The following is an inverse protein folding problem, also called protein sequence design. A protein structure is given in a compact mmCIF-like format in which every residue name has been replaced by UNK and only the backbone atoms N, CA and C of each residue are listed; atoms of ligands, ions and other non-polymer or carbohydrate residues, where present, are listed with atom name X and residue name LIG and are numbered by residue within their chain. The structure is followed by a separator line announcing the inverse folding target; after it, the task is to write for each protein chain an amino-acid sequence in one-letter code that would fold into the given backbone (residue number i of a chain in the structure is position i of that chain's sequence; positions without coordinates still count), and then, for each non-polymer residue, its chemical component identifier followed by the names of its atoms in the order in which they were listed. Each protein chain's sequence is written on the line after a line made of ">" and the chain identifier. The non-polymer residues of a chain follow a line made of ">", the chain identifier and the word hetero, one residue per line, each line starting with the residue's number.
data_IF_624831086769
#
_entry.id   IF_624831086769
#
_cell.length_a   1.000
_cell.length_b   1.000
_cell.length_c   1.000
_cell.angle_alpha   90.00
_cell.angle_beta   90.00
_cell.angle_gamma   90.00
#
_symmetry.space_group_name_H-M   'P 1'
#
loop_
_entity.id
_entity.type
_entity.pdbx_description
1 polymer ?
#
# COMPACT_ATOMS: atom_id res chain seq x y z
N UNK A 1 6.56 -1.20 -3.56
CA UNK A 1 5.62 -1.50 -2.34
C UNK A 1 4.78 -0.55 -1.68
N UNK A 2 5.35 1.00 -2.23
CA UNK A 2 4.34 1.74 -1.45
C UNK A 2 2.73 2.24 -1.55
N UNK A 3 2.67 1.52 -3.20
CA UNK A 3 0.90 1.63 -3.29
C UNK A 3 0.34 0.25 -2.58
N UNK A 4 0.87 -1.05 -2.30
CA UNK A 4 0.40 -1.65 -1.97
C UNK A 4 0.39 -1.75 -0.39
N UNK A 5 1.32 -1.09 0.26
CA UNK A 5 1.39 -0.64 1.75
C UNK A 5 0.05 0.88 2.02
N UNK A 6 -0.14 1.43 0.74
CA UNK A 6 -1.07 2.76 1.58
C UNK A 6 -2.88 2.16 0.93
N UNK A 7 -2.71 1.20 -0.12
CA UNK A 7 -3.88 0.59 -0.11
C UNK A 7 -4.67 -0.47 1.12
N UNK A 8 -3.10 -1.01 1.66
CA UNK A 8 -4.08 -1.61 2.68
C UNK A 8 -4.32 -1.14 4.06
N UNK A 9 -3.54 0.43 4.14
CA UNK A 9 -3.55 1.43 5.49
C UNK A 9 -5.16 1.84 4.67
N UNK A 10 -5.45 1.83 3.74
CA UNK A 10 -6.57 2.84 3.02
C UNK A 10 -7.97 2.00 3.84
N UNK A 11 -7.78 0.78 3.42
CA UNK A 11 -8.83 -0.59 3.76
C UNK A 11 -9.07 -1.04 4.97
N UNK A 12 -7.68 -0.57 6.00
CA UNK A 12 -7.81 -0.58 7.48
C UNK A 12 -8.58 0.60 8.53
N UNK A 13 -8.57 1.56 7.54
CA UNK A 13 -9.40 2.52 7.88
C UNK A 13 -10.72 2.21 8.73
N UNK A 14 -11.23 2.76 9.97
CA UNK A 14 -12.18 2.27 10.87
C UNK A 14 -13.30 2.23 10.28
N UNK A 15 -13.75 3.16 8.94
CA UNK A 15 -14.80 3.47 8.25
C UNK A 15 -15.32 2.76 6.82
N UNK A 16 -13.94 1.70 6.97
CA UNK A 16 -14.08 0.55 6.15
C UNK A 16 -13.79 -0.79 6.34
N UNK A 17 -12.57 -0.73 7.19
CA UNK A 17 -12.63 -2.35 8.18
C UNK A 17 -12.84 -3.22 6.98
N UNK A 18 -12.18 -3.43 6.09
CA UNK A 18 -12.67 -4.51 5.33
C UNK A 18 -10.75 -5.44 5.14
N UNK A 19 -9.77 -4.76 5.64
CA UNK A 19 -8.43 -5.73 5.29
C UNK A 19 -7.45 -4.89 6.77
N UNK A 20 -6.97 -5.84 7.51
CA UNK A 20 -6.05 -5.40 8.99
C UNK A 20 -4.88 -6.06 8.27
N UNK A 21 -4.02 -5.54 8.59
CA UNK A 21 -2.40 -5.70 9.22
C UNK A 21 -2.73 -6.93 10.95
N UNK A 22 -2.02 -8.22 10.42
CA UNK A 22 -2.54 -9.24 11.37
C UNK A 22 -2.34 -8.35 12.65
N UNK A 23 -2.73 -8.49 13.72
CA UNK A 23 -2.43 -8.08 15.21
C UNK A 23 -2.09 -9.49 16.49
N UNK A 24 -1.34 -9.59 16.93
CA UNK A 24 -1.51 -10.53 17.94
C UNK A 24 -1.73 -9.78 19.37
N UNK A 25 -3.09 -9.96 19.62
CA UNK A 25 -3.77 -9.41 20.92
C UNK A 25 -3.51 -9.72 22.04
N UNK A 26 -2.54 -10.93 22.21
CA UNK A 26 -1.32 -11.20 22.99
C UNK A 26 -0.27 -10.54 23.67
N UNK A 27 0.53 -10.23 22.20
CA UNK A 27 1.59 -10.13 22.21
C UNK A 27 2.02 -8.63 21.72
N UNK A 28 1.13 -8.10 21.37
CA UNK A 28 0.89 -6.43 20.75
C UNK A 28 0.40 -5.49 21.09
N UNK A 29 1.28 -4.07 21.41
CA UNK A 29 0.36 -3.44 22.10
C UNK A 29 0.47 -2.06 21.02
N UNK A 30 -1.16 -1.89 20.75
CA UNK A 30 -0.90 -0.73 19.45
C UNK A 30 -1.29 0.80 20.14
N UNK A 31 -1.37 0.96 21.10
CA UNK A 31 -1.59 2.19 21.57
C UNK A 31 -0.95 1.99 22.93
N UNK A 32 -0.04 2.77 23.26
CA UNK A 32 -0.14 2.81 24.98
C UNK A 32 -1.05 3.73 25.44
N UNK A 33 -2.26 4.25 25.28
CA UNK A 33 -3.73 4.88 25.87
C UNK A 33 -4.64 4.29 25.48
N UNK A 34 -5.30 3.63 24.28
CA UNK A 34 -6.04 2.95 23.83
C UNK A 34 -5.88 1.59 23.18
N UNK A 35 -6.17 0.76 24.17
CA UNK A 35 -6.57 -0.96 23.95
C UNK A 35 -7.02 -1.29 22.83
N UNK A 36 -8.07 -0.40 22.10
CA UNK A 36 -8.85 -0.97 20.97
C UNK A 36 -8.15 -0.15 19.69
N UNK A 37 -6.68 0.26 19.58
CA UNK A 37 -6.38 0.92 18.39
C UNK A 37 -5.57 0.16 18.17
N UNK A 38 -5.61 -0.50 16.56
CA UNK A 38 -4.85 -1.20 15.51
C UNK A 38 -4.35 -0.48 14.59
N UNK A 39 -3.41 -0.01 14.46
CA UNK A 39 -2.59 0.91 13.39
C UNK A 39 -1.71 -0.07 12.51
N UNK A 40 -1.95 0.20 11.24
CA UNK A 40 -1.50 -0.60 10.07
C UNK A 40 0.35 0.27 10.14
N UNK A 41 0.98 0.00 11.33
CA UNK A 41 2.31 -0.03 11.20
C UNK A 41 3.50 -0.21 10.57
N UNK A 42 2.95 -1.75 10.01
CA UNK A 42 3.99 -2.18 8.94
C UNK A 42 4.00 -1.47 7.80
N UNK A 43 2.97 -1.24 7.15
CA UNK A 43 2.63 -0.66 6.13
C UNK A 43 3.40 0.66 6.35
N UNK A 44 2.95 1.30 7.25
CA UNK A 44 3.43 2.45 7.53
C UNK A 44 4.66 3.29 7.01
N UNK A 45 5.43 1.93 7.64
CA UNK A 45 6.95 2.04 7.50
C UNK A 45 7.24 1.50 6.01
N UNK A 46 6.44 0.42 5.49
CA UNK A 46 6.98 -0.14 4.19
C UNK A 46 6.77 1.26 3.31
N UNK A 47 6.00 2.33 3.47
CA UNK A 47 5.88 3.37 2.65
C UNK A 47 6.59 4.30 2.84
N UNK A 48 7.42 4.66 4.25
CA UNK A 48 8.25 5.30 4.44
C UNK A 48 9.35 5.07 3.92
N UNK A 49 9.76 3.69 3.87
CA UNK A 49 11.80 3.44 3.69
C UNK A 49 10.94 3.40 2.16
N UNK A 50 9.92 3.10 1.70
CA UNK A 50 10.02 3.17 0.04
C UNK A 50 10.17 4.55 -0.32
N UNK A 51 9.91 5.20 0.24
CA UNK A 51 10.02 6.99 -0.25
C UNK A 51 11.67 7.13 -0.17
N UNK A 52 12.72 6.44 0.48
CA UNK A 52 13.83 6.63 1.07
C UNK A 52 14.52 6.15 -0.33
N UNK A 53 14.31 4.90 -0.71
CA UNK A 53 14.82 4.15 -1.91
C UNK A 53 14.84 5.12 -3.31
N UNK A 54 13.14 5.93 -3.14
CA UNK A 54 12.77 6.74 -4.26
C UNK A 54 13.46 7.66 -4.47
N UNK A 55 14.34 8.30 -2.95
CA UNK A 55 15.14 9.60 -3.36
C UNK A 55 16.90 9.18 -3.14
N UNK A 56 17.10 8.17 -3.30
CA UNK A 56 18.46 7.46 -4.31
C UNK A 56 18.57 7.77 -5.46
N UNK A 57 17.42 7.62 -6.70
CA UNK A 57 17.30 8.35 -7.54
C UNK A 57 18.00 9.09 -8.07
N UNK A 58 18.06 10.34 -6.99
CA UNK A 58 18.49 11.59 -7.43
C UNK A 58 20.56 11.42 -7.60
N UNK A 59 20.90 11.38 -6.21
CA UNK A 59 22.23 10.71 -6.28
C UNK A 59 22.40 10.23 -7.47
N UNK A 60 22.09 9.18 -7.97
CA UNK A 60 22.76 8.22 -8.66
C UNK A 60 22.61 8.89 -10.35
N UNK A 61 21.04 9.52 -10.69
CA UNK A 61 21.50 10.19 -11.70
C UNK A 61 22.00 11.16 -12.13
N UNK A 62 23.24 11.98 -11.10
CA UNK A 62 23.94 13.07 -10.87
C UNK A 62 25.00 12.33 -10.73
N UNK A 63 25.48 11.27 -10.20
CA UNK A 63 26.75 10.49 -10.30
C UNK A 63 27.24 10.04 -11.48
N UNK A 64 26.08 9.54 -12.30
CA UNK A 64 25.77 9.11 -14.05
C UNK A 64 26.83 9.87 -14.85
N UNK A 65 27.13 11.54 -14.41
CA UNK A 65 27.79 12.08 -14.81
C UNK A 65 29.45 12.18 -14.84
N UNK A 66 29.86 11.16 -15.39
CA UNK A 66 31.10 11.28 -15.44
C UNK A 66 32.42 12.27 -16.63
N UNK A 67 33.64 12.80 -16.40
CA UNK A 67 34.19 12.98 -17.10
C UNK A 67 35.19 12.03 -17.78
N UNK A 68 34.96 11.94 -19.59
CA UNK A 68 35.88 11.50 -20.19
C UNK A 68 36.13 10.17 -19.84
N UNK A 69 37.33 9.40 -19.72
CA UNK A 69 37.18 8.08 -19.52
C UNK A 69 36.75 7.43 -17.65
N UNK A 70 36.60 8.16 -17.16
CA UNK A 70 35.76 7.95 -15.55
C UNK A 70 36.70 8.78 -14.49
N UNK A 71 35.62 9.92 -13.86
CA UNK A 71 35.89 10.19 -12.76
C UNK A 71 35.56 9.47 -11.23
N UNK A 72 35.96 9.72 -10.17
CA UNK A 72 35.64 8.90 -8.54
C UNK A 72 34.55 9.30 -7.83
N UNK A 73 34.04 10.65 -8.74
CA UNK A 73 32.84 11.18 -7.89
C UNK A 73 31.74 10.40 -7.35
N UNK A 74 31.31 9.13 -8.28
CA UNK A 74 30.06 8.33 -8.11
C UNK A 74 30.58 7.71 -7.26
N UNK A 75 32.01 7.26 -6.89
CA UNK A 75 32.03 6.65 -5.55
C UNK A 75 31.65 6.89 -4.26
N UNK A 76 31.30 8.23 -4.12
CA UNK A 76 31.19 8.25 -2.47
C UNK A 76 29.79 8.64 -2.35
N UNK A 77 28.61 8.49 -3.18
CA UNK A 77 27.38 8.10 -3.14
C UNK A 77 27.24 6.68 -3.31
N UNK A 78 27.57 5.80 -4.23
CA UNK A 78 27.54 4.36 -4.38
C UNK A 78 27.49 3.50 -3.42
N UNK A 79 28.69 4.35 -2.75
CA UNK A 79 28.77 3.34 -0.77
C UNK A 79 27.57 3.56 -0.63
N UNK A 80 26.73 4.30 -0.37
CA UNK A 80 25.41 4.69 0.23
C UNK A 80 24.03 4.38 -0.35
N UNK A 81 24.06 4.90 -1.89
CA UNK A 81 22.62 4.33 -2.79
C UNK A 81 22.71 2.58 -2.57
N UNK A 82 24.07 2.09 -3.10
CA UNK A 82 23.91 0.72 -3.50
C UNK A 82 23.45 -0.13 -2.59
N UNK A 83 24.52 0.11 -1.62
CA UNK A 83 24.34 -1.08 0.10
C UNK A 83 22.63 -0.84 0.51
N UNK A 84 22.46 0.55 0.71
CA UNK A 84 21.15 0.82 1.74
C UNK A 84 19.69 0.67 0.95
N UNK A 85 19.78 1.13 -0.96
CA UNK A 85 18.59 0.56 -1.48
C UNK A 85 18.72 -1.24 -1.64
N UNK A 86 19.81 -2.06 -1.73
CA UNK A 86 19.64 -3.34 -1.59
C UNK A 86 19.08 -3.45 -0.18
N UNK A 87 19.78 -3.10 0.98
CA UNK A 87 19.10 -3.72 2.17
C UNK A 87 17.75 -3.54 2.46
N UNK A 88 17.39 -1.93 2.33
CA UNK A 88 15.72 -1.74 2.39
C UNK A 88 15.52 -2.15 1.34
N UNK A 89 15.35 -2.65 0.40
CA UNK A 89 14.35 -3.24 -0.56
C UNK A 89 14.18 -4.84 -0.45
N UNK A 90 15.15 -5.49 0.62
CA UNK A 90 15.00 -6.74 1.07
C UNK A 90 14.10 -6.78 1.68
N UNK A 91 14.56 -6.05 3.32
CA UNK A 91 13.71 -5.82 4.16
C UNK A 91 12.05 -5.01 3.79
N UNK A 92 12.04 -4.25 2.93
CA UNK A 92 10.29 -4.15 2.20
C UNK A 92 9.88 -5.68 1.90
N UNK A 93 10.37 -5.90 0.96
CA UNK A 93 9.85 -7.11 0.40
C UNK A 93 9.26 -8.68 1.50
N UNK A 94 10.27 -8.20 2.16
CA UNK A 94 10.11 -9.67 3.88
C UNK A 94 9.30 -9.29 4.01
N UNK A 95 9.09 -7.81 4.71
CA UNK A 95 7.93 -7.91 5.55
C UNK A 95 6.61 -7.51 5.02
N UNK A 96 6.69 -7.03 3.53
CA UNK A 96 5.35 -6.96 3.00
C UNK A 96 5.11 -8.66 2.44
N UNK A 97 5.66 -9.35 2.67
CA UNK A 97 5.39 -11.28 1.57
C UNK A 97 4.75 -11.17 3.47
N UNK A 98 5.58 -11.28 4.76
CA UNK A 98 4.65 -11.48 5.95
C UNK A 98 3.67 -10.83 6.13
N UNK A 99 3.21 -9.59 5.94
CA UNK A 99 1.82 -9.07 5.85
C UNK A 99 0.71 -9.69 5.09
N UNK A 100 0.75 -9.93 3.70
CA UNK A 100 0.39 -10.62 3.14
C UNK A 100 -0.36 -11.80 3.27
N UNK A 101 0.86 -12.53 3.96
CA UNK A 101 0.79 -14.18 4.22
C UNK A 101 -0.37 -13.94 5.44
N UNK A 102 -0.43 -13.19 6.40
CA UNK A 102 -0.96 -13.18 7.77
C UNK A 102 -2.22 -12.06 7.67
N UNK A 103 -2.15 -11.67 6.70
CA UNK A 103 -3.62 -10.63 6.51
C UNK A 103 -4.77 -10.77 6.67
N UNK A 104 -5.15 -9.75 7.28
CA UNK A 104 -6.45 -10.48 8.39
C UNK A 104 -7.94 -9.48 6.98
N UNK A 105 -8.66 -10.39 6.73
CA UNK A 105 -9.72 -10.32 5.43
C UNK A 105 -11.35 -10.23 6.03
N UNK A 106 -11.54 -9.02 6.30
CA UNK A 106 -13.43 -8.73 7.02
C UNK A 106 -14.00 -8.85 5.86
N UNK A 107 -14.57 -10.07 5.67
CA UNK A 107 -15.55 -10.41 4.38
C UNK A 107 -16.80 -9.80 4.94
N UNK A 108 -17.31 -9.76 5.99
CA UNK A 108 -18.66 -9.38 6.44
C UNK A 108 -18.49 -7.72 6.28
N UNK A 109 -17.54 -7.15 6.87
CA UNK A 109 -17.56 -5.99 5.94
C UNK A 109 -17.28 -4.89 4.92
N UNK A 110 -16.87 -5.85 3.96
CA UNK A 110 -17.20 -5.97 2.32
C UNK A 110 -18.28 -5.69 1.88
N UNK A 111 -19.01 -7.03 2.56
CA UNK A 111 -19.99 -7.62 2.23
C UNK A 111 -21.21 -5.95 2.36
N UNK A 112 -21.23 -5.70 3.80
CA UNK A 112 -21.81 -4.31 4.32
C UNK A 112 -21.51 -3.20 2.94
N UNK A 113 -20.46 -3.18 3.44
CA UNK A 113 -19.98 -1.32 2.38
C UNK A 113 -20.32 -1.73 0.57
N UNK A 114 -20.81 -3.18 0.33
CA UNK A 114 -21.33 -3.17 -1.09
C UNK A 114 -22.91 -2.63 -0.92
N UNK A 115 -23.05 -3.14 0.08
CA UNK A 115 -25.03 -3.49 0.59
C UNK A 115 -25.06 -1.86 0.39
N UNK A 116 -24.12 -1.28 1.29
CA UNK A 116 -24.38 0.15 1.46
C UNK A 116 -24.07 1.11 0.49
N UNK A 117 -23.68 0.65 -0.30
CA UNK A 117 -23.06 1.39 -2.34
C UNK A 117 -24.09 1.12 -2.84
N UNK A 118 -25.31 1.57 -3.68
CA UNK A 118 -26.32 0.60 -4.46
C UNK A 118 -25.89 1.41 -5.60
N UNK A 119 -25.53 2.43 -5.79
CA UNK A 119 -24.92 2.62 -6.91
C UNK A 119 -23.84 1.93 -7.48
N UNK A 120 -23.13 1.08 -7.44
CA UNK A 120 -22.17 0.31 -7.71
C UNK A 120 -22.93 -1.07 -9.23
N UNK A 121 -24.19 -0.85 -8.23
CA UNK A 121 -24.94 -1.95 -9.58
C UNK A 121 -25.87 -1.18 -10.45
N UNK A 122 -25.92 0.12 -10.41
CA UNK A 122 -26.57 0.88 -11.61
C UNK A 122 -26.46 0.33 -12.94
N UNK A 123 -25.26 -0.13 -13.47
CA UNK A 123 -24.72 -0.10 -14.48
C UNK A 123 -25.31 -1.66 -15.41
N UNK A 124 -25.60 -2.53 -13.84
CA UNK A 124 -26.64 -3.46 -14.46
C UNK A 124 -27.78 -3.30 -14.68
N UNK A 125 -28.56 -2.55 -13.47
CA UNK A 125 -29.83 -2.41 -13.74
C UNK A 125 -30.17 -1.42 -15.02
N UNK A 126 -29.67 -0.84 -15.43
CA UNK A 126 -29.95 -0.08 -16.60
C UNK A 126 -29.58 -1.03 -17.96
N UNK A 127 -28.65 -2.09 -18.13
CA UNK A 127 -28.74 -3.15 -18.88
C UNK A 127 -29.94 -3.92 -18.84
N UNK A 128 -30.21 -3.94 -17.60
CA UNK A 128 -31.39 -5.26 -17.64
C UNK A 128 -32.64 -4.41 -17.78
N UNK A 129 -33.18 -3.08 -17.88
CA UNK A 129 -33.83 -2.26 -18.41
C UNK A 129 -33.84 -2.41 -19.74
N UNK A 130 -32.83 -1.81 -20.17
CA UNK A 130 -32.83 -1.54 -21.84
C UNK A 130 -33.23 -3.12 -22.69
N UNK A 131 -32.83 -4.00 -21.68
CA UNK A 131 -32.94 -5.77 -22.47
C UNK A 131 -34.72 -5.90 -22.28
N UNK A 132 -35.37 -4.98 -21.52
CA UNK A 132 -36.61 -4.76 -21.61
C UNK A 132 -37.43 -3.30 -22.57
N UNK A 133 -36.54 -2.85 -22.85
CA UNK A 133 -37.02 -2.59 -23.93
C UNK A 133 -37.67 -1.17 -23.36
N UNK A 134 -36.76 -0.81 -22.18
CA UNK A 134 -37.07 0.66 -21.26
C UNK A 134 -36.04 2.00 -22.26
N UNK A 135 -36.55 2.91 -22.68
CA UNK A 135 -35.57 3.55 -22.75
C UNK A 135 -34.48 4.14 -21.96
N UNK A 136 -33.12 4.55 -22.52
CA UNK A 136 -31.91 4.79 -21.51
C UNK A 136 -32.29 5.72 -21.08
N UNK A 137 -32.67 7.34 -21.35
CA UNK A 137 -33.37 8.51 -21.06
C UNK A 137 -34.21 8.45 -20.06
N UNK A 138 -35.06 7.09 -19.84
CA UNK A 138 -36.39 6.99 -19.05
C UNK A 138 -35.80 5.34 -17.86
N UNK A 139 -34.06 5.22 -18.31
CA UNK A 139 -34.08 3.66 -17.30
C UNK A 139 -33.39 4.97 -15.98
#
# INVERSE_FOLDING_TARGET
>A
MDKIGTEIRNLQRPEINEVMEYFDVKNQVGSSSMPSKRNPITCENICSLSRIIRAYVTPEMEGAVQWHERDLTNSGLERFTIPYSSILTDYILNKMAEILYTLYVNVDAMEKNLRDSPLCISERLTIDLARKNVDRQES
#
